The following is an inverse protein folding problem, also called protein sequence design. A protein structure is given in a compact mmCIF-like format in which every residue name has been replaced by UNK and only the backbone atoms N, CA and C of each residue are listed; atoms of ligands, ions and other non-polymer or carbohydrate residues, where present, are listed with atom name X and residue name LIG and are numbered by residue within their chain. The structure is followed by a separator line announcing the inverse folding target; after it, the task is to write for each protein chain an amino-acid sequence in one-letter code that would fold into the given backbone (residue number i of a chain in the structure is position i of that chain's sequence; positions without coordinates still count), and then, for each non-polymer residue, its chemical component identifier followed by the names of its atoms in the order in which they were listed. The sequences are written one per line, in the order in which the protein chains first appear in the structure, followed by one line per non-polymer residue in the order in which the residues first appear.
data_IF_408715193906
#
_entry.id   IF_408715193906
#
_cell.length_a   1.000
_cell.length_b   1.000
_cell.length_c   1.000
_cell.angle_alpha   90.00
_cell.angle_beta   90.00
_cell.angle_gamma   90.00
#
_symmetry.space_group_name_H-M   'P 1'
#
loop_
_entity.id
_entity.type
_entity.pdbx_description
1 polymer ?
#
# COMPACT_ATOMS: atom_id res chain seq x y z
N UNK A 1 10.66 12.13 7.75
CA UNK A 1 10.13 12.16 6.24
C UNK A 1 8.92 10.99 6.13
N UNK A 2 7.58 11.39 5.72
CA UNK A 2 6.44 10.85 6.06
C UNK A 2 6.81 10.08 4.40
N UNK A 3 6.65 8.73 4.52
CA UNK A 3 6.70 8.20 3.20
C UNK A 3 5.49 8.78 2.38
N UNK A 4 6.26 9.00 1.22
CA UNK A 4 5.03 9.19 -0.19
C UNK A 4 3.63 8.52 -0.20
N UNK A 5 4.49 7.13 0.18
CA UNK A 5 3.24 6.08 0.07
C UNK A 5 2.31 5.80 0.73
N UNK A 6 2.56 6.65 2.43
CA UNK A 6 1.78 6.37 3.46
C UNK A 6 0.72 7.18 3.26
N UNK A 7 0.45 8.12 2.37
CA UNK A 7 -0.68 8.50 1.72
C UNK A 7 -1.26 8.14 0.88
N UNK A 8 -0.85 7.20 0.21
CA UNK A 8 -2.20 6.06 -0.52
C UNK A 8 -2.66 5.00 0.34
N UNK A 9 -2.11 4.39 1.21
CA UNK A 9 -2.23 3.15 1.96
C UNK A 9 -3.90 3.32 1.95
N UNK A 10 -4.80 2.89 1.43
CA UNK A 10 -6.37 2.78 1.93
C UNK A 10 -6.31 1.63 3.32
N UNK A 11 -7.28 2.00 4.29
CA UNK A 11 -6.95 0.89 5.83
C UNK A 11 -8.60 -0.22 5.52
N UNK A 12 -8.00 -1.31 5.57
CA UNK A 12 -9.21 -2.46 5.23
C UNK A 12 -9.02 -2.70 6.70
N UNK A 13 -8.89 -2.75 7.89
CA UNK A 13 -8.39 -3.35 8.83
C UNK A 13 -9.43 -3.75 9.40
N UNK A 14 -10.01 -4.75 10.25
CA UNK A 14 -10.75 -5.55 11.34
C UNK A 14 -10.36 -5.43 12.39
N UNK A 15 -11.62 -6.00 13.33
CA UNK A 15 -11.59 -5.81 14.38
C UNK A 15 -10.27 -7.23 15.05
N UNK A 16 -10.14 -8.21 14.04
CA UNK A 16 -9.24 -9.22 14.24
C UNK A 16 -7.98 -9.19 13.05
N UNK A 17 -7.66 -8.16 12.59
CA UNK A 17 -6.65 -8.28 11.63
C UNK A 17 -5.85 -6.52 11.28
N UNK A 18 -4.79 -6.35 10.83
CA UNK A 18 -4.49 -5.49 10.18
C UNK A 18 -4.45 -5.41 9.05
N UNK A 19 -4.99 -5.08 7.81
CA UNK A 19 -4.74 -4.97 6.39
C UNK A 19 -4.45 -3.35 5.72
N UNK A 20 -4.34 -3.07 4.77
CA UNK A 20 -4.15 -1.77 3.88
C UNK A 20 -3.77 -2.15 2.58
N UNK A 21 -4.69 -1.00 1.75
CA UNK A 21 -4.38 -1.29 0.46
C UNK A 21 -3.89 -0.35 -0.76
N UNK A 22 -3.06 -0.68 -1.73
CA UNK A 22 -3.15 0.39 -2.36
C UNK A 22 -3.90 0.57 -4.04
N UNK A 23 -4.47 1.03 -4.11
CA UNK A 23 -4.75 1.29 -5.76
C UNK A 23 -3.82 1.92 -7.10
N UNK A 24 -3.66 1.15 -7.69
CA UNK A 24 -2.90 1.55 -9.30
C UNK A 24 -3.88 2.54 -10.06
N UNK A 25 -2.58 4.02 -9.96
CA UNK A 25 -3.55 5.03 -10.46
C UNK A 25 -3.34 5.16 -12.02
N UNK A 26 -3.08 3.98 -12.74
CA UNK A 26 -3.15 3.51 -14.23
C UNK A 26 -4.42 2.61 -14.23
N UNK A 27 -3.75 1.06 -13.77
CA UNK A 27 -4.40 -0.03 -14.33
C UNK A 27 -6.33 0.12 -13.44
N UNK A 28 -6.00 0.97 -12.13
CA UNK A 28 -7.27 0.24 -11.06
C UNK A 28 -6.90 -0.73 -10.29
N UNK A 29 -6.39 -1.24 -10.03
CA UNK A 29 -5.94 -2.53 -9.65
C UNK A 29 -5.92 -2.16 -8.21
N UNK A 30 -6.39 -2.99 -7.40
CA UNK A 30 -5.77 -3.07 -6.01
C UNK A 30 -4.85 -4.24 -5.52
N UNK A 31 -3.76 -3.98 -4.62
CA UNK A 31 -2.69 -4.77 -3.73
C UNK A 31 -3.29 -4.58 -2.45
N UNK A 32 -2.81 -5.51 -1.44
CA UNK A 32 -3.13 -6.01 -0.06
C UNK A 32 -1.78 -6.50 -0.27
N UNK A 33 -1.68 -5.48 1.64
CA UNK A 33 -0.86 -5.91 2.70
C UNK A 33 -1.11 -7.03 3.32
N UNK A 34 0.59 -7.74 3.27
CA UNK A 34 0.24 -9.35 4.25
C UNK A 34 -0.91 -8.97 5.85
N UNK A 35 -1.37 -9.48 6.37
CA UNK A 35 -2.66 -9.26 6.92
C UNK A 35 -1.68 -9.64 8.09
N UNK A 36 -1.50 -8.63 9.07
CA UNK A 36 -1.09 -8.93 10.45
C UNK A 36 -2.48 -9.01 11.74
N UNK A 37 -2.52 -10.10 12.65
CA UNK A 37 -3.66 -10.51 13.23
C UNK A 37 -3.54 -9.36 14.37
N UNK A 38 -4.71 -8.66 15.11
CA UNK A 38 -4.49 -8.00 16.52
C UNK A 38 -4.58 -8.68 16.77
N UNK A 39 -3.57 -8.96 18.05
CA UNK A 39 -2.79 -9.57 19.43
C UNK A 39 -3.80 -9.23 20.40
N UNK A 40 -4.91 -8.67 20.77
CA UNK A 40 -6.03 -8.69 21.79
C UNK A 40 -7.27 -9.04 21.27
N UNK A 41 -7.62 -9.48 19.64
CA UNK A 41 -8.67 -9.31 18.85
C UNK A 41 -10.02 -10.84 20.40
N UNK A 42 -9.33 -11.72 20.63
CA UNK A 42 -9.88 -12.41 21.58
C UNK A 42 -10.39 -11.57 22.92
N UNK A 43 -9.61 -11.26 22.97
CA UNK A 43 -9.86 -10.56 25.05
C UNK A 43 -10.57 -9.44 24.41
N UNK A 44 -10.61 -8.39 23.31
CA UNK A 44 -11.37 -7.36 23.41
C UNK A 44 -13.09 -7.76 22.93
N UNK A 45 -13.12 -9.14 22.46
CA UNK A 45 -14.59 -9.79 22.75
C UNK A 45 -15.11 -10.35 23.61
N UNK A 46 -14.14 -10.19 24.64
CA UNK A 46 -14.67 -10.89 25.93
C UNK A 46 -15.07 -9.94 27.04
N UNK A 47 -14.03 -9.10 26.62
CA UNK A 47 -14.32 -7.75 27.82
C UNK A 47 -15.00 -6.86 27.32
N UNK A 48 -15.60 -6.52 26.82
CA UNK A 48 -16.33 -5.39 26.64
C UNK A 48 -15.89 -3.96 27.19
N UNK A 49 -16.06 -4.52 28.66
CA UNK A 49 -15.61 -3.24 29.53
C UNK A 49 -14.30 -2.27 29.79
N UNK A 50 -13.56 -3.48 29.40
CA UNK A 50 -12.10 -2.63 28.96
C UNK A 50 -11.88 -1.81 27.36
N UNK A 51 -13.09 -1.81 26.24
CA UNK A 51 -12.84 -1.16 25.47
C UNK A 51 -11.71 -0.02 25.22
N UNK A 52 -11.50 1.01 26.20
CA UNK A 52 -10.94 1.84 25.91
C UNK A 52 -9.43 1.56 25.86
N UNK A 53 -9.06 0.34 26.54
CA UNK A 53 -8.08 -0.04 26.74
C UNK A 53 -7.46 -0.90 25.09
N UNK A 54 -8.38 -1.60 25.14
CA UNK A 54 -8.05 -2.49 23.78
C UNK A 54 -7.97 -1.58 22.59
N UNK A 55 -9.09 -0.31 22.27
CA UNK A 55 -8.96 0.30 21.50
C UNK A 55 -7.39 1.50 21.00
N UNK A 56 -7.21 1.64 22.17
CA UNK A 56 -5.75 2.20 22.59
C UNK A 56 -4.63 1.00 22.27
N UNK A 57 -4.38 -0.43 22.18
CA UNK A 57 -3.21 -0.83 21.60
C UNK A 57 -3.74 -1.36 20.45
N UNK A 58 -5.06 -1.21 20.08
CA UNK A 58 -5.75 -1.40 18.92
C UNK A 58 -4.79 -0.67 17.31
N UNK A 59 -4.96 0.91 17.88
CA UNK A 59 -5.01 2.12 17.53
C UNK A 59 -2.55 2.12 17.04
N UNK A 60 -2.24 1.44 18.18
CA UNK A 60 -0.62 1.24 18.63
C UNK A 60 -0.01 0.30 17.41
N UNK A 61 -0.65 -0.77 17.37
CA UNK A 61 -0.58 -2.11 16.72
C UNK A 61 -1.39 -1.73 15.30
N UNK A 62 -1.68 -0.95 14.76
CA UNK A 62 -2.34 -0.65 13.91
C UNK A 62 -1.64 0.07 12.73
N UNK A 63 -1.02 1.10 13.76
CA UNK A 63 0.25 2.24 13.22
C UNK A 63 1.60 1.50 12.92
N UNK A 64 1.53 0.29 13.87
CA UNK A 64 3.19 -0.51 13.12
C UNK A 64 2.45 -1.21 12.42
N UNK A 65 1.87 -2.23 12.18
CA UNK A 65 1.30 -2.96 10.72
C UNK A 65 1.00 -2.16 9.70
N UNK A 66 0.45 -0.25 9.71
CA UNK A 66 0.50 0.34 8.30
C UNK A 66 1.85 1.05 8.32
N UNK A 67 2.91 0.77 8.86
CA UNK A 67 4.52 0.65 8.69
C UNK A 67 5.21 -0.15 7.98
N UNK A 68 4.57 -1.33 7.98
CA UNK A 68 5.04 -2.81 7.66
C UNK A 68 4.52 -2.71 6.03
N UNK A 69 2.80 -2.27 6.23
CA UNK A 69 2.25 -2.13 4.95
C UNK A 69 2.98 -1.31 4.11
N UNK A 70 3.63 -0.55 4.96
CA UNK A 70 4.21 0.63 3.61
C UNK A 70 5.50 0.93 3.22
N UNK A 71 6.12 -0.42 4.11
CA UNK A 71 7.81 -0.72 2.98
C UNK A 71 7.34 -2.02 2.06
N UNK A 72 6.03 -2.74 2.20
CA UNK A 72 5.89 -3.51 1.22
C UNK A 72 5.44 -3.14 0.16
N UNK A 73 4.91 -2.32 0.13
CA UNK A 73 3.97 -1.24 -0.93
C UNK A 73 5.24 -0.73 -1.95
N UNK A 74 6.76 -0.30 -1.31
CA UNK A 74 7.43 0.57 -2.07
C UNK A 74 8.75 -0.42 -2.87
N UNK A 75 8.22 -1.67 -2.16
CA UNK A 75 8.72 -2.53 -3.51
C UNK A 75 7.96 -3.40 -4.36
N UNK A 76 6.35 -2.38 -4.63
CA UNK A 76 5.95 -3.12 -5.96
C UNK A 76 4.60 -2.33 -6.17
N UNK A 77 5.53 -0.98 -5.78
CA UNK A 77 4.89 0.78 -7.15
C UNK A 77 6.16 1.28 -6.80
N UNK A 78 6.04 2.05 -8.13
CA UNK A 78 6.87 3.15 -7.92
C UNK A 78 5.67 4.34 -8.46
N UNK A 79 6.67 5.58 -8.49
CA UNK A 79 5.88 7.05 -8.44
C UNK A 79 6.75 7.36 -9.82
N UNK A 80 5.12 7.99 -10.92
CA UNK A 80 5.92 8.02 -12.36
C UNK A 80 6.50 9.30 -12.22
N UNK A 81 8.02 9.89 -12.76
CA UNK A 81 8.91 10.93 -12.83
C UNK A 81 7.91 12.03 -13.12
N UNK A 82 6.91 11.88 -14.55
CA UNK A 82 6.24 12.23 -15.28
C UNK A 82 4.99 13.49 -14.92
N UNK A 83 3.93 12.07 -14.48
CA UNK A 83 2.67 12.43 -14.15
C UNK A 83 2.44 12.25 -12.48
N UNK A 84 3.66 11.88 -11.79
CA UNK A 84 3.48 11.93 -10.03
C UNK A 84 2.85 10.39 -9.75
N UNK A 85 1.77 10.03 -10.56
CA UNK A 85 0.86 9.10 -10.34
C UNK A 85 1.70 7.63 -9.34
N UNK A 86 0.80 7.43 -8.62
CA UNK A 86 1.70 5.99 -8.03
C UNK A 86 1.38 5.11 -9.03
N UNK A 87 2.27 3.68 -9.17
CA UNK A 87 2.27 2.67 -10.35
C UNK A 87 2.45 1.96 -9.73
N UNK A 88 1.39 0.26 -9.89
CA UNK A 88 2.29 -0.90 -10.25
C UNK A 88 3.32 -1.46 -10.91
N UNK A 89 4.02 -2.63 -10.26
CA UNK A 89 5.56 -3.18 -11.23
C UNK A 89 4.67 -3.19 -12.94
N UNK A 90 4.04 -3.67 -12.88
CA UNK A 90 2.98 -4.54 -14.14
C UNK A 90 2.51 -3.21 -15.11
N UNK A 91 2.54 -1.87 -14.37
CA UNK A 91 2.03 -1.00 -14.83
C UNK A 91 3.12 0.35 -15.30
N UNK A 92 4.61 -0.31 -14.54
CA UNK A 92 5.77 0.57 -14.60
C UNK A 92 6.58 -0.29 -15.47
N UNK A 93 7.12 0.42 -16.72
CA UNK A 93 8.07 -0.07 -17.91
C UNK A 93 9.65 0.71 -17.62
N UNK A 94 10.24 -0.24 -17.41
CA UNK A 94 11.51 -0.09 -17.53
C UNK A 94 12.07 0.63 -19.01
N UNK A 95 12.96 1.45 -19.20
CA UNK A 95 12.52 2.24 -20.66
C UNK A 95 14.16 2.41 -20.54
N UNK A 96 14.89 2.84 -21.65
CA UNK A 96 16.35 3.21 -21.49
C UNK A 96 16.99 4.20 -21.56
N UNK A 97 15.88 5.52 -21.22
CA UNK A 97 16.00 6.81 -20.57
C UNK A 97 16.00 6.76 -19.08
N UNK A 98 14.93 6.65 -19.26
CA UNK A 98 13.74 6.53 -18.02
C UNK A 98 12.61 5.94 -17.81
N UNK A 99 12.35 5.50 -16.31
CA UNK A 99 11.61 3.97 -16.27
C UNK A 99 10.17 5.18 -16.23
N UNK A 100 9.06 4.64 -16.67
CA UNK A 100 7.88 5.90 -16.92
C UNK A 100 6.68 4.74 -16.84
N UNK A 101 5.60 5.52 -16.35
CA UNK A 101 4.16 4.65 -16.35
C UNK A 101 4.15 4.46 -17.63
N UNK A 102 3.14 2.97 -18.01
CA UNK A 102 3.04 2.73 -19.29
C UNK A 102 1.87 3.84 -20.38
N UNK A 103 1.60 4.93 -19.74
CA UNK A 103 0.40 5.97 -20.06
C UNK A 103 1.41 7.19 -20.49
N UNK A 104 2.73 7.33 -20.20
CA UNK A 104 3.16 8.34 -20.24
C UNK A 104 4.43 7.59 -20.90
N UNK A 105 4.99 6.41 -20.89
CA UNK A 105 5.90 5.91 -21.92
C UNK A 105 5.18 6.09 -23.21
N UNK A 106 3.67 5.67 -23.38
CA UNK A 106 3.18 5.44 -24.96
C UNK A 106 2.82 6.83 -25.50
N UNK A 107 2.77 8.15 -24.82
CA UNK A 107 2.48 9.41 -24.93
C UNK A 107 3.65 9.75 -25.56
N UNK A 108 5.10 9.20 -24.88
CA UNK A 108 6.32 9.93 -25.31
C UNK A 108 7.14 8.86 -26.22
N UNK A 109 6.29 7.70 -27.14
CA UNK A 109 7.01 6.85 -28.00
C UNK A 109 8.29 6.07 -27.66
N UNK A 110 8.20 5.85 -26.02
CA UNK A 110 8.90 5.22 -25.54
C UNK A 110 8.85 3.96 -25.15
N UNK A 111 10.09 2.88 -25.84
CA UNK A 111 9.80 2.25 -25.72
C UNK A 111 10.18 1.06 -24.18
N UNK A 112 9.97 0.08 -23.94
CA UNK A 112 9.50 -0.68 -22.36
C UNK A 112 9.14 -1.93 -21.93
N UNK A 113 9.59 -2.27 -20.82
CA UNK A 113 9.07 -3.21 -20.42
C UNK A 113 8.63 -3.41 -19.23
N UNK A 114 7.21 -4.23 -18.90
CA UNK A 114 7.10 -3.78 -17.52
C UNK A 114 8.20 -4.42 -16.41
N UNK A 115 7.92 -3.78 -15.58
CA UNK A 115 8.82 -4.56 -13.95
C UNK A 115 8.10 -6.07 -13.54
N UNK A 116 6.91 -6.30 -13.74
CA UNK A 116 6.80 -7.47 -13.56
C UNK A 116 5.14 -7.55 -14.99
N UNK A 117 5.59 -9.14 -15.33
CA UNK A 117 4.98 -9.36 -16.73
C UNK A 117 3.20 -9.55 -16.35
#
# INVERSE_FOLDING_TARGET
MTSLLSSHLEDCSTPRYFCFSVRCEVCGEYWYSSSIPFSKAAQAARYPEKKELYDAIYQREKEWARSAAGQEARERFSQCPICRRLVCDACFLICDEMDLCRECAARMEEPGEPVAP
#
